data_IF_741688356908
#
_entry.id   IF_741688356908
#
_cell.length_a   1.000
_cell.length_b   1.000
_cell.length_c   1.000
_cell.angle_alpha   90.00
_cell.angle_beta   90.00
_cell.angle_gamma   90.00
#
_symmetry.space_group_name_H-M   'P 1'
#
loop_
_entity.id
_entity.type
_entity.pdbx_description
1 polymer ?
#
# COMPACT_ATOMS: atom_id res chain seq x y z
N UNK A 1 -0.96 -12.78 16.05
CA UNK A 1 -2.25 -12.53 14.95
C UNK A 1 -3.39 -13.55 15.05
N UNK A 2 -4.54 -12.60 15.38
CA UNK A 2 -5.92 -13.17 15.14
C UNK A 2 -6.59 -13.60 13.87
N UNK A 3 -6.19 -14.34 13.89
CA UNK A 3 -7.20 -15.01 12.41
C UNK A 3 -8.44 -14.84 12.09
N UNK A 4 -9.11 -13.97 12.29
CA UNK A 4 -10.22 -13.53 12.33
C UNK A 4 -11.34 -14.62 11.01
N UNK A 5 -10.99 -15.00 9.48
CA UNK A 5 -11.73 -15.60 9.39
C UNK A 5 -11.57 -17.29 9.38
N UNK A 6 -10.75 -17.54 10.29
CA UNK A 6 -10.76 -19.19 10.15
C UNK A 6 -11.29 -19.21 11.52
N UNK A 7 -11.61 -18.29 12.10
CA UNK A 7 -12.80 -18.07 13.66
C UNK A 7 -14.48 -18.21 13.08
N UNK A 8 -14.83 -18.97 13.85
CA UNK A 8 -15.89 -19.58 13.54
C UNK A 8 -16.89 -18.11 14.13
N UNK A 9 -17.36 -16.87 13.42
CA UNK A 9 -17.72 -15.75 13.66
C UNK A 9 -18.89 -15.43 12.93
N UNK A 10 -19.95 -14.62 13.29
CA UNK A 10 -20.91 -13.91 13.09
C UNK A 10 -20.42 -13.28 12.20
N UNK A 11 -20.92 -12.42 10.58
CA UNK A 11 -20.24 -11.05 9.90
C UNK A 11 -20.38 -9.78 10.73
N UNK A 12 -21.55 -9.96 12.14
CA UNK A 12 -21.47 -8.78 13.08
C UNK A 12 -20.42 -8.38 13.97
N UNK A 13 -19.95 -10.14 14.50
CA UNK A 13 -18.74 -10.37 15.32
C UNK A 13 -17.72 -10.21 14.39
N UNK A 14 -17.13 -10.82 13.10
CA UNK A 14 -16.60 -10.31 12.29
C UNK A 14 -15.81 -9.02 12.20
N UNK A 15 -16.68 -8.08 11.83
CA UNK A 15 -16.65 -6.98 11.52
C UNK A 15 -16.25 -6.18 12.81
N UNK A 16 -16.58 -6.22 13.70
CA UNK A 16 -16.61 -5.33 14.78
C UNK A 16 -15.53 -5.74 15.68
N UNK A 17 -14.53 -7.20 15.47
CA UNK A 17 -13.76 -7.59 15.77
C UNK A 17 -12.09 -7.01 15.00
N UNK A 18 -12.84 -6.93 13.74
CA UNK A 18 -11.92 -6.24 12.70
C UNK A 18 -11.56 -4.74 13.08
N UNK A 19 -12.83 -4.28 13.52
CA UNK A 19 -12.56 -2.71 13.83
C UNK A 19 -11.86 -2.32 15.33
N UNK A 20 -12.57 -3.12 16.25
CA UNK A 20 -11.58 -3.06 17.61
C UNK A 20 -10.58 -3.20 17.77
N UNK A 21 -10.02 -4.05 16.86
CA UNK A 21 -8.58 -4.75 16.99
C UNK A 21 -7.68 -3.30 15.99
N UNK A 22 -7.86 -2.87 15.42
CA UNK A 22 -7.73 -1.84 14.61
C UNK A 22 -7.81 -0.41 15.88
N UNK A 23 -9.06 -0.24 16.29
CA UNK A 23 -8.86 0.88 16.99
C UNK A 23 -8.33 0.64 18.35
N UNK A 24 -8.18 -0.21 19.01
CA UNK A 24 -7.35 -0.29 19.94
C UNK A 24 -5.81 -0.65 19.31
N UNK A 25 -5.54 -0.70 18.55
CA UNK A 25 -3.97 -0.98 18.71
C UNK A 25 -3.68 0.57 17.77
N UNK A 26 -4.54 1.62 17.67
CA UNK A 26 -4.02 2.69 17.02
C UNK A 26 -4.37 3.94 18.03
N UNK A 27 -5.13 3.26 19.43
CA UNK A 27 -5.25 4.11 20.31
C UNK A 27 -4.71 3.80 21.56
N UNK A 28 -4.40 2.73 21.77
CA UNK A 28 -3.92 2.26 22.93
C UNK A 28 -2.55 1.60 22.58
N UNK A 29 -2.16 0.68 21.54
CA UNK A 29 -1.01 -0.12 21.15
C UNK A 29 0.24 0.45 20.46
N UNK A 30 0.18 1.97 20.40
CA UNK A 30 0.94 3.16 20.18
C UNK A 30 1.59 3.25 18.61
N UNK A 31 0.33 2.55 17.77
CA UNK A 31 0.85 2.43 16.57
C UNK A 31 0.60 3.76 15.78
N UNK A 32 0.54 3.63 14.26
CA UNK A 32 1.52 5.10 13.89
C UNK A 32 0.66 5.19 12.20
N UNK A 33 0.36 4.54 12.12
CA UNK A 33 -0.53 3.59 10.50
C UNK A 33 -0.22 2.12 10.33
N UNK A 34 -1.36 2.31 9.21
CA UNK A 34 -1.49 0.62 8.82
C UNK A 34 -0.86 0.48 7.61
N UNK A 35 -0.74 -0.75 7.42
CA UNK A 35 0.18 -1.81 6.24
C UNK A 35 -0.73 -2.46 5.68
N UNK A 36 -0.89 -2.12 4.61
CA UNK A 36 -1.95 -3.29 3.31
C UNK A 36 -1.03 -3.96 2.37
N UNK A 37 -0.79 -5.68 2.66
CA UNK A 37 -0.34 -6.04 1.32
C UNK A 37 -0.96 -6.96 0.76
N UNK A 38 -2.32 -6.03 0.44
CA UNK A 38 -3.59 -6.43 -0.25
C UNK A 38 -2.98 -6.96 -2.55
N UNK A 39 -1.74 -6.32 -2.42
CA UNK A 39 -1.33 -6.33 -3.61
C UNK A 39 -0.79 -7.80 -3.70
N UNK A 40 -0.45 -8.19 -2.69
CA UNK A 40 0.56 -10.40 -2.68
C UNK A 40 -0.36 -10.58 -2.73
N UNK A 41 -1.88 -10.62 -2.60
CA UNK A 41 -3.32 -11.53 -2.60
C UNK A 41 -4.12 -11.36 -3.78
N UNK A 42 -4.92 -10.27 -3.50
CA UNK A 42 -6.21 -10.04 -5.00
C UNK A 42 -5.73 -8.99 -5.68
N UNK A 43 -4.54 -8.11 -5.31
CA UNK A 43 -4.32 -7.16 -6.31
C UNK A 43 -4.86 -5.47 -5.95
N UNK A 44 -4.40 -4.42 -6.62
CA UNK A 44 -4.98 -3.49 -6.01
C UNK A 44 -6.08 -2.56 -6.81
N UNK A 45 -6.72 -3.38 -7.78
CA UNK A 45 -7.68 -3.11 -8.47
C UNK A 45 -8.81 -3.35 -7.83
N UNK A 46 -9.17 -2.12 -7.00
CA UNK A 46 -10.06 -1.88 -5.87
C UNK A 46 -10.98 -1.03 -6.23
N UNK A 47 -12.87 -1.61 -6.06
CA UNK A 47 -13.46 -0.59 -6.56
C UNK A 47 -13.64 0.25 -5.57
N UNK A 48 -14.19 1.59 -5.18
CA UNK A 48 -14.68 2.42 -4.36
C UNK A 48 -16.02 2.28 -3.77
N UNK A 49 -16.56 0.97 -4.91
CA UNK A 49 -17.78 0.87 -4.22
C UNK A 49 -17.71 -0.23 -2.86
N UNK A 50 -16.64 -1.03 -3.01
CA UNK A 50 -16.23 -2.41 -2.29
C UNK A 50 -17.16 -2.47 -0.76
N UNK A 51 -17.34 -1.27 -0.72
CA UNK A 51 -17.89 -0.68 0.62
C UNK A 51 -19.39 -0.56 1.13
N UNK A 52 -19.84 -1.05 0.32
CA UNK A 52 -21.57 -2.08 0.62
C UNK A 52 -21.91 -2.42 1.72
N UNK A 53 -23.00 -1.90 2.14
CA UNK A 53 -23.40 -2.99 3.73
C UNK A 53 -23.54 -4.53 3.26
N UNK A 54 -23.93 -4.84 1.88
CA UNK A 54 -24.24 -6.07 1.45
C UNK A 54 -22.92 -7.21 0.79
N UNK A 55 -22.28 -6.75 0.34
CA UNK A 55 -20.75 -6.85 -0.37
C UNK A 55 -19.81 -7.67 0.69
N UNK A 56 -19.43 -7.12 2.12
CA UNK A 56 -18.81 -8.14 3.03
C UNK A 56 -19.57 -8.87 3.82
N UNK A 57 -20.79 -8.99 3.82
CA UNK A 57 -21.68 -10.04 4.46
C UNK A 57 -22.07 -11.11 3.37
N UNK A 58 -22.39 -10.96 1.78
CA UNK A 58 -22.50 -12.21 1.19
C UNK A 58 -20.93 -12.69 0.62
N UNK A 59 -19.84 -11.97 0.47
CA UNK A 59 -18.67 -12.38 0.61
C UNK A 59 -18.21 -12.94 1.57
N UNK A 60 -18.22 -12.91 3.14
CA UNK A 60 -17.59 -13.90 4.44
C UNK A 60 -19.10 -15.19 4.20
N UNK A 61 -20.27 -14.96 3.67
CA UNK A 61 -20.66 -16.13 4.07
C UNK A 61 -20.58 -17.19 2.38
N UNK A 62 -20.25 -16.75 1.59
CA UNK A 62 -19.86 -17.17 0.48
C UNK A 62 -18.48 -17.98 0.73
N UNK A 63 -17.53 -17.51 1.36
CA UNK A 63 -16.49 -17.94 2.12
C UNK A 63 -16.59 -19.13 2.82
N UNK A 64 -17.59 -18.82 4.00
CA UNK A 64 -17.72 -19.59 5.01
C UNK A 64 -18.45 -20.97 4.09
N UNK A 65 -19.40 -21.13 3.43
CA UNK A 65 -19.60 -21.97 2.41
C UNK A 65 -18.69 -22.74 1.25
N UNK A 66 -17.70 -22.39 1.45
CA UNK A 66 -16.81 -23.07 0.72
C UNK A 66 -17.15 -22.71 -0.32
N UNK A 67 -17.51 -21.61 -1.05
CA UNK A 67 -18.09 -21.36 -2.42
C UNK A 67 -16.79 -19.92 -3.50
N UNK A 68 -15.67 -20.32 -2.88
CA UNK A 68 -15.08 -19.30 -3.19
C UNK A 68 -14.06 -20.31 -4.56
N UNK A 69 -14.42 -19.32 -5.53
CA UNK A 69 -13.89 -19.93 -6.87
C UNK A 69 -12.37 -19.60 -7.08
N UNK A 70 -11.80 -19.03 -6.02
CA UNK A 70 -10.25 -18.61 -6.16
C UNK A 70 -9.99 -17.76 -7.56
N UNK A 71 -11.02 -16.86 -8.03
CA UNK A 71 -10.45 -16.41 -9.53
C UNK A 71 -10.68 -14.95 -9.14
N UNK A 72 -10.17 -14.03 -10.03
CA UNK A 72 -10.18 -12.68 -9.84
C UNK A 72 -11.35 -12.27 -9.76
N UNK A 73 -11.96 -11.43 -8.77
CA UNK A 73 -13.06 -11.15 -8.20
C UNK A 73 -14.01 -12.18 -7.24
N UNK A 74 -13.25 -13.17 -6.71
CA UNK A 74 -14.18 -14.63 -6.01
C UNK A 74 -14.51 -13.61 -4.23
N UNK A 75 -14.65 -14.33 -4.07
CA UNK A 75 -15.34 -14.17 -2.38
C UNK A 75 -14.31 -12.89 -1.47
N UNK A 76 -13.43 -13.76 -1.40
CA UNK A 76 -12.02 -13.58 -1.03
C UNK A 76 -11.56 -12.02 -1.30
N UNK A 77 -11.70 -11.91 -2.90
CA UNK A 77 -11.18 -10.92 -3.01
C UNK A 77 -11.99 -9.59 -2.80
N UNK A 78 -13.44 -9.76 -3.10
CA UNK A 78 -15.07 -8.55 -2.65
C UNK A 78 -14.51 -8.79 -1.12
N UNK A 79 -14.25 -9.89 -0.16
CA UNK A 79 -14.01 -9.41 1.37
C UNK A 79 -12.80 -8.39 1.51
N UNK A 80 -11.83 -8.82 1.17
CA UNK A 80 -10.65 -8.26 1.01
C UNK A 80 -10.54 -6.29 0.97
N UNK A 81 -10.87 -6.47 -0.63
CA UNK A 81 -11.66 -5.22 -0.90
C UNK A 81 -12.56 -4.10 0.18
N UNK A 82 -13.78 -5.15 0.65
CA UNK A 82 -14.71 -4.44 1.42
C UNK A 82 -13.20 -3.99 2.59
N UNK A 83 -12.99 -5.00 3.39
CA UNK A 83 -12.03 -4.78 4.41
C UNK A 83 -10.86 -3.60 4.05
N UNK A 84 -10.46 -3.42 3.02
CA UNK A 84 -9.32 -2.19 2.68
C UNK A 84 -9.90 -1.02 2.56
N UNK A 85 -11.47 -1.00 1.63
CA UNK A 85 -11.98 0.35 2.00
C UNK A 85 -12.20 0.38 3.61
N UNK A 86 -12.86 -0.23 4.57
CA UNK A 86 -13.04 0.32 5.84
C UNK A 86 -11.74 0.80 6.60
N UNK A 87 -10.33 0.40 6.02
CA UNK A 87 -9.18 0.13 6.75
C UNK A 87 -8.04 1.69 6.60
N UNK A 88 -9.28 2.16 5.10
CA UNK A 88 -8.98 3.71 4.52
C UNK A 88 -9.85 4.53 5.61
N UNK A 89 -11.36 3.90 6.05
CA UNK A 89 -12.34 5.12 6.68
C UNK A 89 -11.53 5.06 8.12
N UNK A 90 -11.17 3.72 8.92
CA UNK A 90 -10.27 4.07 10.32
C UNK A 90 -9.18 4.62 9.73
N UNK A 91 -8.16 4.93 9.35
CA UNK A 91 -6.71 5.53 8.85
C UNK A 91 -7.58 7.10 8.83
N UNK A 92 -8.40 7.27 8.37
CA UNK A 92 -8.98 9.02 8.25
C UNK A 92 -9.97 9.15 9.54
N UNK A 93 -10.40 8.47 10.51
CA UNK A 93 -11.14 8.43 11.99
C UNK A 93 -10.32 8.29 12.49
N UNK A 94 -8.92 8.01 12.76
CA UNK A 94 -7.52 7.86 13.59
C UNK A 94 -6.78 8.92 12.93
N UNK A 95 -7.28 9.84 11.92
CA UNK A 95 -5.43 10.39 11.24
C UNK A 95 -4.26 9.70 11.46
N UNK A 96 -4.17 8.60 10.61
CA UNK A 96 -2.96 8.08 10.56
C UNK A 96 -2.96 7.54 9.37
N UNK A 97 -1.52 7.22 8.40
CA UNK A 97 -1.04 6.82 7.42
C UNK A 97 -1.79 5.57 6.80
N UNK A 98 -2.01 4.93 5.73
CA UNK A 98 -2.32 3.60 5.03
C UNK A 98 -0.99 3.42 3.93
N UNK A 99 -0.01 2.61 4.96
CA UNK A 99 0.76 1.63 3.94
C UNK A 99 0.55 0.82 2.84
N UNK A 100 0.59 1.21 1.45
CA UNK A 100 0.16 -0.13 0.50
C UNK A 100 1.24 -0.34 -0.08
N UNK A 101 1.40 -1.41 -0.16
CA UNK A 101 2.61 -2.42 -1.05
C UNK A 101 1.88 -2.60 -1.96
N UNK A 102 2.91 -2.26 -3.06
CA UNK A 102 2.87 -1.92 -4.88
C UNK A 102 4.31 -2.22 -5.79
N UNK A 103 4.12 -2.83 -6.66
CA UNK A 103 5.24 -3.40 -7.19
C UNK A 103 5.67 -4.50 -7.17
N UNK A 104 6.89 -4.73 -7.15
CA UNK A 104 7.76 -5.68 -6.82
C UNK A 104 7.07 -6.58 -5.85
N UNK A 105 7.35 -8.49 -5.53
CA UNK A 105 7.49 -9.08 -4.56
C UNK A 105 7.80 -10.38 -4.21
N UNK A 106 7.18 -11.54 -4.26
CA UNK A 106 8.07 -12.81 -4.10
C UNK A 106 7.68 -13.40 -5.57
N UNK A 107 8.03 -14.52 -5.47
CA UNK A 107 7.48 -15.29 -6.42
C UNK A 107 5.91 -15.36 -6.57
N UNK A 108 5.13 -14.86 -5.24
CA UNK A 108 3.57 -15.50 -5.03
C UNK A 108 2.97 -13.64 -5.91
N UNK A 109 4.00 -12.86 -6.18
CA UNK A 109 3.06 -11.37 -6.72
C UNK A 109 2.94 -12.02 -8.01
N UNK A 110 1.67 -11.43 -8.34
CA UNK A 110 1.15 -11.40 -10.05
C UNK A 110 1.38 -9.71 -10.10
N UNK A 111 2.37 -9.51 -10.39
CA UNK A 111 3.15 -7.91 -11.16
C UNK A 111 1.66 -7.28 -11.34
N UNK A 112 1.49 -7.75 -12.19
CA UNK A 112 0.41 -6.76 -13.11
C UNK A 112 -0.90 -6.40 -12.25
N UNK A 113 -0.99 -6.80 -11.41
CA UNK A 113 -2.08 -6.69 -10.08
C UNK A 113 -1.69 -5.69 -8.99
N UNK A 114 -0.15 -5.17 -9.00
CA UNK A 114 0.10 -4.89 -8.24
C UNK A 114 0.58 -2.80 -8.70
N UNK A 115 0.15 -3.27 -9.94
CA UNK A 115 0.37 -1.44 -10.42
C UNK A 115 -0.25 -0.41 -9.93
N UNK A 116 0.56 0.68 -8.90
CA UNK A 116 0.14 1.55 -7.95
C UNK A 116 -0.68 2.34 -9.06
N UNK A 117 -1.03 2.31 -9.91
CA UNK A 117 -2.39 3.03 -11.09
C UNK A 117 -3.49 2.65 -10.44
N UNK A 118 -3.93 1.67 -10.68
CA UNK A 118 -4.90 0.84 -9.92
C UNK A 118 -5.68 1.26 -8.94
N UNK A 119 -4.91 1.50 -7.93
CA UNK A 119 -5.81 2.58 -7.14
C UNK A 119 -6.46 3.86 -7.09
N UNK A 120 -5.79 4.49 -8.17
CA UNK A 120 -6.23 5.69 -8.85
C UNK A 120 -7.79 6.60 -8.53
N UNK A 121 -8.61 5.12 -9.32
CA UNK A 121 -9.92 5.94 -8.66
C UNK A 121 -10.60 5.57 -7.82
N UNK A 122 -9.95 4.25 -6.78
CA UNK A 122 -10.19 4.45 -5.19
C UNK A 122 -9.75 5.40 -4.43
N UNK A 123 -8.74 6.53 -4.89
CA UNK A 123 -8.16 7.28 -3.86
C UNK A 123 -8.28 8.28 -4.58
N UNK A 124 -8.81 8.32 -5.11
CA UNK A 124 -9.65 10.13 -5.67
C UNK A 124 -10.87 10.10 -5.35
N UNK A 125 -11.93 9.10 -5.02
CA UNK A 125 -13.22 8.69 -4.71
C UNK A 125 -13.59 9.33 -3.53
N UNK A 126 -14.74 10.32 -2.94
CA UNK A 126 -14.85 11.27 -1.87
C UNK A 126 -14.78 10.63 -0.91
N UNK A 127 -15.17 9.47 -0.54
CA UNK A 127 -15.15 8.83 0.40
C UNK A 127 -13.64 8.63 1.13
N UNK A 128 -12.76 7.72 0.00
CA UNK A 128 -11.01 8.06 0.68
C UNK A 128 -9.86 9.07 0.62
N UNK A 129 -10.53 9.92 -0.05
CA UNK A 129 -9.81 10.83 -0.71
C UNK A 129 -8.99 11.87 0.50
N UNK A 130 -9.28 11.70 1.54
CA UNK A 130 -8.66 12.42 2.80
C UNK A 130 -7.64 11.36 3.32
N UNK A 131 -7.89 10.37 3.36
CA UNK A 131 -6.75 9.34 3.49
C UNK A 131 -5.30 9.79 3.26
N UNK A 132 -4.35 9.54 4.12
CA UNK A 132 -3.11 9.93 3.59
C UNK A 132 -2.31 8.90 3.71
N UNK A 133 -1.54 8.11 2.04
CA UNK A 133 -1.46 6.85 1.51
C UNK A 133 -0.06 7.17 0.89
N UNK A 134 0.94 5.96 1.62
CA UNK A 134 2.25 6.29 1.54
C UNK A 134 2.15 5.29 0.21
N UNK A 135 2.36 5.10 -0.90
CA UNK A 135 2.82 3.95 -1.91
C UNK A 135 4.03 3.42 -1.59
N UNK A 136 4.37 2.38 -0.97
CA UNK A 136 5.55 1.37 -0.54
C UNK A 136 6.54 0.85 -1.79
N UNK A 137 7.48 0.72 -1.69
CA UNK A 137 8.79 -0.20 -2.82
C UNK A 137 8.29 0.51 -3.90
N UNK A 138 8.68 2.09 -4.08
CA UNK A 138 8.43 2.77 -5.10
C UNK A 138 7.64 2.53 -6.29
N UNK A 139 7.04 1.40 -6.21
CA UNK A 139 5.82 0.79 -7.13
C UNK A 139 6.51 0.07 -8.20
N UNK A 140 8.07 -0.02 -8.06
CA UNK A 140 8.97 -0.79 -9.35
C UNK A 140 8.32 -1.74 -9.86
N UNK A 141 8.11 -2.11 -11.26
CA UNK A 141 8.78 -1.29 -12.24
C UNK A 141 8.05 0.06 -12.54
N UNK A 142 6.86 0.28 -11.82
CA UNK A 142 5.92 1.20 -12.26
C UNK A 142 6.28 2.51 -11.18
N UNK A 143 7.97 3.33 -10.99
CA UNK A 143 7.89 3.86 -10.12
C UNK A 143 7.41 5.56 -10.79
N UNK A 144 7.01 5.48 -12.66
CA UNK A 144 7.00 6.95 -13.10
C UNK A 144 5.41 7.05 -12.37
N UNK A 145 4.24 5.89 -12.67
CA UNK A 145 2.98 5.95 -12.11
C UNK A 145 2.88 6.43 -10.27
N UNK A 146 4.03 5.67 -9.38
CA UNK A 146 3.47 6.16 -8.00
C UNK A 146 4.21 7.93 -8.09
N UNK A 147 4.78 7.85 -8.40
CA UNK A 147 5.24 9.76 -9.04
C UNK A 147 4.11 10.62 -9.65
N UNK A 148 3.82 10.07 -10.59
CA UNK A 148 2.33 10.59 -11.01
C UNK A 148 1.18 11.09 -10.06
N UNK A 149 1.39 9.52 -9.49
CA UNK A 149 -0.40 9.73 -8.53
C UNK A 149 0.57 9.93 -6.89
N UNK A 150 1.58 10.64 -6.79
CA UNK A 150 1.98 11.71 -5.60
C UNK A 150 1.60 13.02 -5.82
N UNK A 151 2.22 13.14 -7.41
CA UNK A 151 1.75 14.37 -8.10
C UNK A 151 0.45 15.20 -7.75
N UNK A 152 -0.36 14.32 -8.83
CA UNK A 152 -2.25 14.78 -9.21
C UNK A 152 -2.76 14.57 -7.41
N UNK A 153 -2.53 13.64 -7.08
CA UNK A 153 -3.24 13.71 -5.54
C UNK A 153 -2.57 14.01 -4.03
N UNK A 154 -3.67 15.07 -3.69
CA UNK A 154 -3.01 15.12 -2.77
C UNK A 154 -2.44 15.22 -1.59
N UNK A 155 -3.20 13.81 -0.64
CA UNK A 155 -2.85 12.78 0.23
C UNK A 155 -2.21 11.59 -0.60
N UNK A 156 -1.25 11.83 -1.65
CA UNK A 156 -0.29 10.30 -1.64
C UNK A 156 0.88 10.28 -1.68
N UNK A 157 1.67 9.88 -1.00
CA UNK A 157 3.14 9.79 -0.75
C UNK A 157 3.50 8.60 -1.42
N UNK A 158 5.00 8.85 -2.25
CA UNK A 158 6.10 7.16 -2.92
C UNK A 158 6.99 7.30 -2.06
N UNK A 159 6.68 6.06 -1.43
CA UNK A 159 8.56 5.94 -0.30
C UNK A 159 9.27 4.78 -1.22
N UNK A 160 10.48 5.35 -1.40
CA UNK A 160 11.63 4.85 -2.09
C UNK A 160 11.75 3.29 -1.39
N UNK A 161 11.99 2.84 -0.74
CA UNK A 161 12.26 1.22 -0.31
C UNK A 161 11.64 0.66 -1.01
N UNK A 162 12.75 -0.80 -0.83
CA UNK A 162 12.93 -1.62 -1.88
C UNK A 162 13.61 -1.33 -3.36
N UNK A 163 13.40 -0.70 -3.62
CA UNK A 163 14.04 0.19 -4.89
C UNK A 163 15.21 0.70 -4.38
N UNK A 164 15.36 0.89 -3.58
CA UNK A 164 17.08 1.08 -2.94
C UNK A 164 17.74 0.02 -2.25
N UNK A 165 17.58 -0.78 -1.53
CA UNK A 165 18.91 -1.71 -1.20
C UNK A 165 19.16 -2.70 -2.18
N UNK A 166 17.62 -3.09 -3.05
CA UNK A 166 17.30 -4.40 -3.96
C UNK A 166 17.78 -4.25 -5.44
N UNK A 167 17.84 -2.91 -5.86
CA UNK A 167 18.02 -2.07 -7.33
C UNK A 167 19.19 -2.01 -8.12
N UNK A 168 20.39 -2.18 -6.92
CA UNK A 168 21.72 -1.53 -7.20
C UNK A 168 21.80 -0.37 -7.19
N UNK A 169 22.53 -0.95 -8.66
CA UNK A 169 23.24 0.51 -9.49
C UNK A 169 21.71 1.03 -9.83
N UNK A 170 20.40 0.75 -10.08
CA UNK A 170 19.67 1.22 -10.90
C UNK A 170 18.59 1.89 -9.60
N UNK A 171 19.40 2.51 -8.53
CA UNK A 171 18.84 3.04 -7.35
C UNK A 171 18.50 4.66 -7.81
N UNK A 172 19.84 4.97 -8.70
CA UNK A 172 19.37 6.37 -8.78
C UNK A 172 18.65 5.87 -10.15
N UNK A 173 18.58 5.77 -11.02
CA UNK A 173 17.51 5.94 -12.26
C UNK A 173 16.03 5.58 -11.34
N UNK A 174 15.82 4.80 -10.73
CA UNK A 174 14.26 5.04 -9.86
C UNK A 174 14.20 6.20 -9.67
N UNK A 175 15.25 6.56 -8.51
CA UNK A 175 14.60 7.77 -8.01
C UNK A 175 14.75 8.90 -8.68
N UNK A 176 15.52 9.07 -9.85
CA UNK A 176 14.90 10.36 -11.16
C UNK A 176 13.83 10.13 -11.92
N UNK A 177 13.25 8.72 -12.19
CA UNK A 177 12.08 8.50 -12.50
C UNK A 177 11.01 9.04 -11.81
N UNK A 178 10.79 8.67 -10.24
CA UNK A 178 10.10 8.91 -9.42
C UNK A 178 9.95 10.35 -9.06
N UNK A 179 10.92 11.49 -9.24
CA UNK A 179 11.37 12.87 -9.33
C UNK A 179 11.22 13.63 -10.38
N UNK A 180 10.57 12.74 -11.65
CA UNK A 180 10.64 13.46 -12.40
C UNK A 180 8.81 14.24 -12.50
N UNK A 181 8.18 13.55 -11.79
CA UNK A 181 6.62 14.08 -11.63
C UNK A 181 6.08 14.10 -9.87
N UNK A 182 7.19 13.41 -9.06
CA UNK A 182 6.62 13.59 -7.67
C UNK A 182 6.95 15.13 -6.96
N UNK A 183 6.43 15.53 -6.44
CA UNK A 183 6.87 16.78 -5.33
C UNK A 183 7.76 16.42 -4.47
N UNK A 184 9.43 16.99 -4.42
CA UNK A 184 10.00 16.22 -3.40
C UNK A 184 9.80 16.11 -2.02
N UNK A 185 8.45 17.07 -1.54
CA UNK A 185 7.98 17.09 -0.11
C UNK A 185 7.25 16.11 -0.14
N UNK A 186 6.80 14.90 -1.24
CA UNK A 186 5.89 13.97 -1.41
C UNK A 186 6.54 12.53 -1.42
N UNK A 187 7.51 12.75 -1.82
CA UNK A 187 8.97 11.63 -1.76
C UNK A 187 9.61 11.38 -0.13
N UNK A 188 9.52 9.87 0.32
CA UNK A 188 9.97 9.16 1.74
C UNK A 188 10.99 8.42 1.59
N UNK A 189 11.71 8.61 2.17
CA UNK A 189 13.11 7.50 2.20
C UNK A 189 12.21 6.07 3.44
N UNK A 190 12.78 5.19 2.79
CA UNK A 190 12.33 3.75 3.54
C UNK A 190 13.22 2.71 3.13
N UNK A 191 13.52 1.50 3.71
CA UNK A 191 14.88 1.17 3.51
C UNK A 191 13.81 -0.57 3.02
N UNK A 192 12.74 -1.06 3.75
CA UNK A 192 12.09 -2.44 3.71
C UNK A 192 13.16 -3.64 4.08
N UNK A 193 14.02 -2.87 5.23
CA UNK A 193 14.85 -4.13 5.57
C UNK A 193 14.50 -4.71 6.55
N UNK A 194 15.10 -6.14 6.40
CA UNK A 194 14.77 -6.75 7.45
C UNK A 194 15.18 -7.99 8.29
N UNK A 195 15.72 -8.64 8.68
CA UNK A 195 16.49 -9.87 9.56
C UNK A 195 17.81 -9.29 9.81
N UNK A 196 18.85 -8.69 9.88
CA UNK A 196 20.08 -8.11 10.19
C UNK A 196 20.08 -6.91 10.13
N UNK A 197 21.06 -6.23 10.94
CA UNK A 197 21.07 -4.19 10.81
C UNK A 197 22.04 -4.42 9.58
N UNK A 198 22.74 -5.13 8.80
CA UNK A 198 23.60 -4.80 7.29
C UNK A 198 22.56 -4.65 5.97
N UNK A 199 21.26 -4.83 5.94
CA UNK A 199 20.60 -4.69 5.31
C UNK A 199 19.83 -3.24 5.30
N UNK A 200 19.54 -2.96 6.28
CA UNK A 200 19.23 -1.40 6.67
C UNK A 200 20.52 -0.46 6.91
N UNK A 201 22.25 -0.56 7.38
CA UNK A 201 23.00 0.00 6.73
C UNK A 201 22.98 0.34 5.12
N UNK A 202 23.11 -0.78 4.60
CA UNK A 202 23.39 -0.44 3.14
C UNK A 202 22.21 -0.08 1.93
N UNK A 203 20.93 0.18 2.82
CA UNK A 203 19.93 0.45 2.68
C UNK A 203 20.00 2.21 2.67
N UNK A 204 20.39 2.64 3.97
CA UNK A 204 21.20 4.31 4.10
C UNK A 204 22.33 4.69 3.37
N UNK A 205 22.97 4.00 3.38
CA UNK A 205 24.10 4.70 2.09
C UNK A 205 24.14 3.85 1.06
N UNK A 206 23.38 2.95 0.53
CA UNK A 206 22.93 3.51 -1.26
C UNK A 206 21.89 4.22 -1.29
N UNK A 207 20.67 4.30 -0.61
CA UNK A 207 19.74 5.45 -0.55
C UNK A 207 20.68 6.48 -0.51
N UNK A 208 21.12 7.00 0.11
CA UNK A 208 22.08 8.71 0.08
C UNK A 208 23.08 8.86 -0.99
N UNK A 209 23.47 7.74 -1.41
CA UNK A 209 24.13 7.99 -2.56
C UNK A 209 23.47 8.11 -3.74
N UNK A 210 22.27 7.37 -4.06
CA UNK A 210 21.56 7.29 -5.29
C UNK A 210 20.74 8.47 -4.64
N UNK A 211 20.47 9.13 -4.10
CA UNK A 211 19.63 10.48 -3.84
C UNK A 211 20.14 11.79 -4.31
N UNK A 212 21.59 11.67 -3.04
CA UNK A 212 22.59 12.78 -3.73
C UNK A 212 22.69 13.02 -5.31
N UNK A 213 23.14 11.91 -5.85
CA UNK A 213 23.55 11.86 -7.47
C UNK A 213 21.85 12.24 -8.42
N UNK A 214 21.09 12.14 -8.04
CA UNK A 214 19.46 12.07 -8.62
C UNK A 214 19.55 13.81 -8.47
N UNK A 215 19.61 14.13 -7.40
CA UNK A 215 19.46 15.88 -6.95
C UNK A 215 20.37 16.66 -7.65
N UNK A 216 21.95 16.33 -7.75
CA UNK A 216 22.62 16.68 -7.95
C UNK A 216 22.60 17.22 -9.64
N UNK A 217 22.02 16.02 -10.29
CA UNK A 217 21.95 15.90 -12.13
C UNK A 217 20.84 17.04 -12.29
N UNK A 218 19.61 17.23 -11.08
CA UNK A 218 18.58 18.02 -11.47
C UNK A 218 19.06 19.27 -11.24
N UNK A 219 20.40 19.73 -10.13
CA UNK A 219 20.68 20.67 -9.99
C UNK A 219 21.20 21.40 -11.16
N UNK A 220 21.98 20.63 -11.30
CA UNK A 220 23.61 20.65 -13.09
C UNK A 220 22.70 20.86 -14.06
N UNK A 221 21.40 20.20 -14.29
CA UNK A 221 20.70 20.90 -15.30
C UNK A 221 19.32 21.91 -14.90
N UNK A 222 19.47 22.70 -14.35
CA UNK A 222 18.60 23.72 -13.98
C UNK A 222 17.64 23.57 -13.49
N UNK A 223 17.42 23.18 -12.79
CA UNK A 223 16.20 22.95 -11.50
C UNK A 223 16.17 23.46 -10.50
#
# INVERSE_FOLDING_TARGET
>A
MVDLLNADLTWGEFRRRYDDTIADALTHGGYRGLKSIIAYRTGLDISPLSRTPDQGLDAHDAIKRGADSGASGGAIKRLRDHLFCRALELCIEHDVPMQVHTGMGDWQVRLTACQPSLLMDLLRFPAYRACRVLLVHTGYPYHAEAGYMANVLPNIWCDLSEGLPFAGSAAKRIIAEVLEMAPLSRVCYGSDAYGTPEPFYAAAVQGKQAIASALTELVDDGM
#
